data_IF_656737611374
#
_entry.id   IF_656737611374
#
_cell.length_a   1.000
_cell.length_b   1.000
_cell.length_c   1.000
_cell.angle_alpha   90.00
_cell.angle_beta   90.00
_cell.angle_gamma   90.00
#
_symmetry.space_group_name_H-M   'P 1'
#
loop_
_entity.id
_entity.type
_entity.pdbx_description
1 polymer ?
#
# COMPACT_ATOMS: atom_id res chain seq x y z
N UNK A 1 -2.49 -0.87 -7.09
CA UNK A 1 -1.73 -0.82 -7.63
C UNK A 1 -1.24 -2.25 -8.15
N UNK A 2 -0.54 -2.91 -7.49
CA UNK A 2 0.86 -4.17 -7.61
C UNK A 2 -0.20 -5.32 -8.28
N UNK A 3 -1.32 -5.79 -7.29
CA UNK A 3 -1.93 -7.13 -7.56
C UNK A 3 -2.62 -6.61 -9.35
N UNK A 4 -3.32 -5.39 -10.08
CA UNK A 4 -3.19 -5.47 -11.62
C UNK A 4 -1.90 -5.99 -12.40
N UNK A 5 -1.02 -5.34 -11.35
CA UNK A 5 0.47 -5.87 -12.29
C UNK A 5 1.06 -7.33 -11.62
N UNK A 6 0.02 -7.84 -11.50
CA UNK A 6 0.47 -9.45 -11.07
C UNK A 6 0.75 -9.80 -9.76
N UNK A 7 0.68 -8.78 -8.84
CA UNK A 7 1.60 -9.26 -7.34
C UNK A 7 0.16 -9.87 -6.51
N UNK A 8 0.57 -11.21 -6.08
CA UNK A 8 -0.39 -11.52 -5.43
C UNK A 8 -0.34 -11.09 -3.93
N UNK A 9 -0.73 -10.42 -3.18
CA UNK A 9 -1.44 -9.58 -2.01
C UNK A 9 -2.71 -10.71 -1.32
N UNK A 10 -1.48 -11.75 -0.43
CA UNK A 10 -2.67 -13.01 0.37
C UNK A 10 -2.63 -12.80 1.79
N UNK A 11 -3.91 -13.18 2.22
CA UNK A 11 -4.20 -13.20 3.72
C UNK A 11 -3.49 -14.48 4.22
N UNK A 12 -3.65 -14.90 5.47
CA UNK A 12 -3.05 -16.07 6.42
C UNK A 12 -3.86 -17.26 6.13
N UNK A 13 -4.77 -17.41 4.86
CA UNK A 13 -4.88 -18.53 4.22
C UNK A 13 -4.32 -18.86 2.97
N UNK A 14 -4.04 -17.77 2.41
CA UNK A 14 -3.11 -17.82 1.02
C UNK A 14 -4.76 -17.41 -0.16
N UNK A 15 -5.61 -16.39 0.51
CA UNK A 15 -6.83 -15.71 -0.14
C UNK A 15 -6.13 -14.26 -0.91
N UNK A 16 -6.84 -13.76 -1.93
CA UNK A 16 -6.40 -12.73 -2.04
C UNK A 16 -6.90 -11.80 -1.54
N UNK A 17 -6.16 -10.65 -0.57
CA UNK A 17 -6.65 -9.41 -0.11
C UNK A 17 -7.72 -8.68 -0.51
N UNK A 18 -8.81 -8.28 0.06
CA UNK A 18 -9.47 -7.19 -0.73
C UNK A 18 -9.10 -6.03 -1.26
N UNK A 19 -9.77 -4.86 -1.46
CA UNK A 19 -9.14 -3.40 -2.54
C UNK A 19 -9.67 -2.94 -1.06
N UNK A 20 -8.29 -1.86 -1.01
CA UNK A 20 -7.82 -0.57 -0.27
C UNK A 20 -6.99 -0.84 1.00
N UNK A 21 -6.90 0.52 1.22
CA UNK A 21 -5.80 0.20 2.40
C UNK A 21 -6.16 0.02 4.02
N UNK A 22 -7.88 -0.51 4.22
CA UNK A 22 -8.18 -0.65 5.07
C UNK A 22 -7.66 -2.29 5.12
N UNK A 23 -7.74 -2.88 3.71
CA UNK A 23 -7.51 -4.51 3.64
C UNK A 23 -6.03 -4.65 4.23
N UNK A 24 -5.35 -4.07 4.00
CA UNK A 24 -3.72 -4.59 4.18
C UNK A 24 -3.46 -4.96 6.27
N UNK A 25 -4.40 -4.84 6.79
CA UNK A 25 -4.03 -5.47 8.09
C UNK A 25 -4.33 -6.65 7.77
N UNK A 26 -4.83 -7.17 6.67
CA UNK A 26 -5.22 -8.77 6.43
C UNK A 26 -4.07 -9.83 6.04
N UNK A 27 -2.85 -8.53 5.23
CA UNK A 27 -1.74 -9.15 4.06
C UNK A 27 -0.73 -10.12 5.03
N UNK A 28 -0.53 -11.20 4.67
CA UNK A 28 0.68 -11.98 5.33
C UNK A 28 1.63 -12.33 4.31
N UNK A 29 1.39 -12.36 3.20
CA UNK A 29 2.46 -12.97 2.59
C UNK A 29 2.39 -12.02 0.95
N UNK A 30 3.29 -12.04 0.57
CA UNK A 30 3.51 -10.90 -1.10
C UNK A 30 4.26 -12.06 -2.00
N UNK A 31 3.73 -12.61 -2.66
CA UNK A 31 3.85 -13.47 -4.15
C UNK A 31 3.96 -12.71 -4.86
N UNK A 32 5.47 -12.72 -5.96
CA UNK A 32 5.40 -12.12 -6.69
C UNK A 32 5.86 -12.87 -8.21
N UNK A 33 5.56 -14.32 -7.94
CA UNK A 33 5.89 -15.32 -9.09
C UNK A 33 4.82 -15.01 -10.64
N UNK A 34 3.79 -14.02 -10.56
CA UNK A 34 3.24 -14.06 -11.48
C UNK A 34 3.21 -12.50 -11.63
N UNK A 35 4.18 -11.49 -11.13
CA UNK A 35 4.22 -10.14 -11.31
C UNK A 35 5.01 -9.97 -12.81
N UNK A 36 4.50 -9.00 -13.51
CA UNK A 36 4.63 -8.70 -14.99
C UNK A 36 6.18 -8.42 -14.98
N UNK A 37 6.96 -9.03 -15.55
CA UNK A 37 8.73 -9.13 -15.46
C UNK A 37 8.49 -8.18 -16.58
N UNK A 38 7.74 -7.61 -17.37
CA UNK A 38 8.25 -6.38 -17.96
C UNK A 38 8.60 -4.71 -17.74
N UNK A 39 7.74 -5.30 -15.89
CA UNK A 39 7.85 -3.78 -15.35
C UNK A 39 9.13 -3.75 -14.94
N UNK A 40 10.37 -5.16 -14.38
CA UNK A 40 11.59 -4.97 -14.14
C UNK A 40 12.42 -4.24 -15.63
N UNK A 41 12.22 -4.18 -16.30
CA UNK A 41 12.84 -4.14 -17.44
C UNK A 41 12.47 -2.90 -17.69
N UNK A 42 11.77 -1.80 -17.45
CA UNK A 42 11.20 -0.98 -17.66
C UNK A 42 11.41 0.08 -17.19
N UNK A 43 11.87 1.66 -17.44
CA UNK A 43 12.29 2.77 -16.54
C UNK A 43 11.16 3.53 -16.28
N UNK A 44 10.75 3.58 -14.78
CA UNK A 44 9.75 4.95 -14.75
C UNK A 44 10.66 5.88 -14.06
N UNK A 45 9.91 6.91 -14.36
CA UNK A 45 9.93 8.08 -13.47
C UNK A 45 9.16 8.72 -12.79
N UNK A 46 9.15 8.84 -11.93
CA UNK A 46 7.96 9.13 -10.71
C UNK A 46 8.37 10.73 -10.61
N UNK A 47 7.35 11.80 -11.24
CA UNK A 47 7.44 13.13 -10.19
C UNK A 47 6.93 13.36 -8.81
N UNK A 48 7.63 13.43 -7.68
CA UNK A 48 6.77 13.85 -6.53
C UNK A 48 7.61 15.22 -6.19
N UNK A 49 6.90 16.20 -5.43
CA UNK A 49 7.22 17.48 -5.25
C UNK A 49 7.09 17.60 -3.12
N UNK A 50 6.89 16.08 -2.82
CA UNK A 50 7.05 16.10 -1.29
C UNK A 50 8.38 14.81 -0.99
N UNK A 51 8.50 15.17 0.52
CA UNK A 51 9.54 14.00 1.24
C UNK A 51 8.76 13.13 2.27
N UNK A 52 7.42 13.66 2.15
CA UNK A 52 6.86 12.64 2.99
C UNK A 52 7.04 11.30 3.53
N UNK A 53 7.37 10.11 4.04
CA UNK A 53 7.65 9.21 4.35
C UNK A 53 6.30 8.34 4.06
N UNK A 54 6.64 7.23 4.32
CA UNK A 54 5.07 6.02 3.69
C UNK A 54 4.03 6.06 5.44
N UNK A 55 4.88 6.26 6.48
CA UNK A 55 4.13 6.10 7.48
C UNK A 55 4.94 7.08 8.87
N UNK A 56 4.04 7.18 9.79
CA UNK A 56 4.44 8.07 11.13
C UNK A 56 3.60 9.38 10.93
N UNK A 57 4.15 10.38 12.02
CA UNK A 57 3.44 11.57 12.05
C UNK A 57 3.16 12.64 10.60
N UNK A 58 4.14 12.53 9.78
CA UNK A 58 4.83 13.22 8.49
C UNK A 58 4.20 12.29 7.45
N UNK A 59 3.95 10.91 7.59
CA UNK A 59 3.64 10.06 6.87
C UNK A 59 2.54 9.71 5.64
N UNK A 60 2.08 9.47 4.65
CA UNK A 60 1.17 9.13 3.55
C UNK A 60 -0.45 9.57 4.43
N UNK A 61 -0.80 8.36 5.49
CA UNK A 61 -2.02 8.52 5.88
C UNK A 61 -2.43 10.00 6.75
N UNK A 62 -0.92 10.65 7.50
CA UNK A 62 -1.56 11.53 8.44
C UNK A 62 -1.46 13.33 7.22
N UNK A 63 -0.53 12.93 6.76
CA UNK A 63 -0.25 14.71 5.75
C UNK A 63 -1.37 14.12 4.37
N UNK A 64 -1.65 13.39 4.15
CA UNK A 64 -2.86 13.33 3.31
C UNK A 64 -4.22 12.32 2.98
N UNK A 65 -3.94 12.23 4.33
CA UNK A 65 -5.38 11.18 4.42
C UNK A 65 -6.71 12.18 4.63
N UNK A 66 -6.90 13.10 5.49
CA UNK A 66 -7.95 14.18 5.80
C UNK A 66 -8.47 14.91 4.63
N UNK A 67 -7.60 15.30 3.44
CA UNK A 67 -8.24 16.08 2.63
C UNK A 67 -8.85 14.60 1.79
N UNK A 68 -8.52 13.48 1.34
CA UNK A 68 -9.53 12.45 0.88
C UNK A 68 -10.54 11.66 1.69
N UNK A 69 -10.96 12.73 2.96
CA UNK A 69 -12.45 12.52 4.20
C UNK A 69 -11.68 11.51 4.70
N UNK A 70 -10.73 11.16 5.52
CA UNK A 70 -10.31 9.85 6.24
C UNK A 70 -10.72 10.80 7.77
N UNK A 71 -11.29 10.37 8.87
CA UNK A 71 -11.68 10.32 10.05
C UNK A 71 -9.88 10.50 10.83
N UNK A 72 -9.72 11.36 12.10
CA UNK A 72 -8.73 10.88 12.85
C UNK A 72 -8.43 9.46 13.31
N UNK A 73 -9.64 8.65 13.39
CA UNK A 73 -9.67 7.25 13.93
C UNK A 73 -9.32 6.26 12.52
N UNK A 74 -9.78 7.17 10.86
CA UNK A 74 -9.03 6.22 10.24
C UNK A 74 -7.75 6.17 9.53
N UNK A 75 -7.18 7.40 9.91
CA UNK A 75 -5.54 8.09 9.58
C UNK A 75 -5.07 6.84 10.81
N UNK A 76 -5.25 6.78 11.60
CA UNK A 76 -4.51 6.02 12.80
C UNK A 76 -4.16 4.41 12.24
N UNK A 77 -5.79 3.94 11.52
CA UNK A 77 -5.82 2.58 10.97
C UNK A 77 -5.34 2.29 9.71
N UNK A 78 -5.19 3.61 9.01
CA UNK A 78 -4.53 3.14 8.13
C UNK A 78 -3.08 4.00 7.58
N UNK A 79 -2.60 4.17 8.57
CA UNK A 79 -0.90 4.39 9.13
C UNK A 79 -0.39 2.77 9.70
N UNK A 80 -1.07 2.25 10.70
CA UNK A 80 -0.57 1.33 11.37
C UNK A 80 -0.71 0.21 10.28
N UNK A 81 -1.72 0.19 9.45
CA UNK A 81 -1.84 -0.73 7.78
C UNK A 81 -0.87 -0.84 6.67
N UNK A 82 -0.23 0.59 6.54
CA UNK A 82 0.80 1.28 5.95
C UNK A 82 1.94 0.67 6.86
N UNK A 83 2.02 0.64 7.75
CA UNK A 83 3.76 0.19 8.87
C UNK A 83 3.30 -1.52 8.65
N UNK A 84 2.55 -1.78 8.65
CA UNK A 84 2.66 -3.55 8.08
C UNK A 84 3.02 -3.66 6.92
N UNK A 85 2.69 -3.05 5.74
CA UNK A 85 3.08 -3.16 4.36
C UNK A 85 4.48 -2.86 4.60
N UNK A 86 5.52 -1.94 5.12
CA UNK A 86 6.67 -1.55 4.82
C UNK A 86 7.34 -2.48 4.75
#
# INVERSE_FOLDING_TARGET
MLQALGAQLLDAQGNAISFGGGSLADLDSINLSTFDNRIAKASFIIASDVNNPLVGPEGASFVFGKQKGASDTELQLLDNNLLHFA
#
